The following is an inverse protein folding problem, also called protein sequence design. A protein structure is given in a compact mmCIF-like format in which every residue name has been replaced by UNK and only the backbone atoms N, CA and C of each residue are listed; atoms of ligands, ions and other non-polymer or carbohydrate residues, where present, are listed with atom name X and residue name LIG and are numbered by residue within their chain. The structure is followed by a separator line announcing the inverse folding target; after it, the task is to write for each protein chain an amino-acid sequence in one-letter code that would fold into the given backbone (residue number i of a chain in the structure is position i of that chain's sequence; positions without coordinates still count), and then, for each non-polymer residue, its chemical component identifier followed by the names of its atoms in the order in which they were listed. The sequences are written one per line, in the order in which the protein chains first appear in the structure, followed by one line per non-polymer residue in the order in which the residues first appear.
data_IF_057876369545
#
_entry.id   IF_057876369545
#
_cell.length_a   1.000
_cell.length_b   1.000
_cell.length_c   1.000
_cell.angle_alpha   90.00
_cell.angle_beta   90.00
_cell.angle_gamma   90.00
#
_symmetry.space_group_name_H-M   'P 1'
#
loop_
_entity.id
_entity.type
_entity.pdbx_description
1 polymer ?
#
# COMPACT_ATOMS: atom_id res chain seq x y z
N UNK A 1 -0.63 -13.91 -17.31
CA UNK A 1 -1.90 -12.86 -16.85
C UNK A 1 -0.95 -12.64 -15.45
N UNK A 2 -1.06 -11.28 -15.42
CA UNK A 2 0.25 -10.63 -13.74
C UNK A 2 -0.87 -10.26 -12.93
N UNK A 3 -0.06 -11.31 -11.68
CA UNK A 3 -0.50 -11.50 -10.53
C UNK A 3 -0.77 -10.10 -9.62
N UNK A 4 -2.32 -9.98 -9.14
CA UNK A 4 -2.23 -9.01 -8.21
C UNK A 4 -1.35 -8.29 -7.06
N UNK A 5 -1.02 -7.46 -6.94
CA UNK A 5 -0.30 -7.25 -5.31
C UNK A 5 -0.81 -6.16 -4.73
N UNK A 6 -1.41 -5.62 -3.55
CA UNK A 6 -1.50 -4.24 -2.99
C UNK A 6 -0.28 -4.47 -1.81
N UNK A 7 0.29 -2.90 -1.96
CA UNK A 7 1.53 -2.82 -1.51
C UNK A 7 1.46 -1.29 -0.47
N UNK A 8 1.70 -1.86 0.82
CA UNK A 8 1.31 -1.14 2.25
C UNK A 8 2.86 -0.57 2.15
N UNK A 9 3.72 1.02 2.52
CA UNK A 9 4.86 1.00 3.24
C UNK A 9 4.79 0.49 4.48
N UNK A 10 5.93 0.50 4.94
CA UNK A 10 6.18 0.85 6.46
C UNK A 10 6.00 2.42 6.94
N UNK A 11 6.07 2.31 8.83
CA UNK A 11 6.58 3.79 8.73
C UNK A 11 7.50 4.43 8.50
N UNK A 12 7.24 5.82 7.89
CA UNK A 12 8.30 6.46 7.84
C UNK A 12 8.26 7.16 5.85
N UNK A 13 8.51 6.20 4.94
CA UNK A 13 7.96 6.76 3.94
C UNK A 13 6.93 6.39 2.71
N UNK A 14 6.11 7.61 2.26
CA UNK A 14 5.25 6.98 1.29
C UNK A 14 5.23 6.06 0.29
N UNK A 15 4.19 5.70 0.03
CA UNK A 15 4.93 4.67 -1.55
C UNK A 15 5.65 5.11 -2.77
N UNK A 16 5.55 6.17 -2.90
CA UNK A 16 6.00 7.07 -4.32
C UNK A 16 7.64 6.60 -4.13
N UNK A 17 7.79 6.49 -2.59
CA UNK A 17 9.35 5.99 -2.68
C UNK A 17 9.50 4.97 -3.11
N UNK A 18 8.83 4.08 -3.38
CA UNK A 18 8.83 2.47 -3.88
C UNK A 18 9.51 2.24 -5.20
N UNK A 19 8.64 3.67 -5.91
CA UNK A 19 8.59 3.19 -7.85
C UNK A 19 9.48 2.94 -8.45
N UNK A 20 11.10 2.35 -8.24
CA UNK A 20 11.79 1.08 -8.45
C UNK A 20 11.83 0.27 -8.61
N UNK A 21 11.16 -0.34 -7.34
CA UNK A 21 10.27 -1.77 -6.60
C UNK A 21 9.26 -1.71 -7.73
N UNK A 22 8.16 -1.09 -7.76
CA UNK A 22 7.60 -1.23 -8.58
C UNK A 22 7.60 -1.40 -10.33
N UNK A 23 8.54 -1.01 -10.67
CA UNK A 23 8.99 -0.62 -11.85
C UNK A 23 9.74 -2.10 -12.05
N UNK A 24 10.34 -2.18 -10.76
CA UNK A 24 10.91 -4.25 -11.21
C UNK A 24 10.25 -5.20 -11.51
N UNK A 25 9.11 -5.22 -10.54
CA UNK A 25 7.84 -5.82 -10.32
C UNK A 25 6.65 -5.87 -11.29
N UNK A 26 6.28 -4.80 -12.66
CA UNK A 26 5.74 -4.44 -13.39
C UNK A 26 5.53 -5.74 -14.46
N UNK A 27 6.64 -6.57 -15.12
CA UNK A 27 6.60 -7.74 -15.52
C UNK A 27 5.94 -8.97 -14.96
N UNK A 28 5.65 -8.94 -13.85
CA UNK A 28 4.83 -10.08 -13.63
C UNK A 28 3.41 -9.46 -12.68
N UNK A 29 3.63 -8.44 -11.97
CA UNK A 29 2.78 -8.10 -11.18
C UNK A 29 2.03 -6.55 -11.29
N UNK A 30 1.06 -6.69 -11.14
CA UNK A 30 -0.45 -5.81 -11.28
C UNK A 30 0.00 -5.21 -9.47
N UNK A 31 1.02 -3.79 -9.45
CA UNK A 31 1.24 -3.40 -8.10
C UNK A 31 -0.05 -2.35 -7.91
N UNK A 32 -0.73 -2.41 -6.83
CA UNK A 32 -1.46 -1.13 -6.28
C UNK A 32 -1.13 -0.85 -4.86
N UNK A 33 -1.40 0.75 -4.57
CA UNK A 33 -0.97 0.69 -3.50
C UNK A 33 -1.43 2.30 -2.93
N UNK A 34 -1.69 2.61 -1.44
CA UNK A 34 -2.08 4.02 -1.09
C UNK A 34 -1.65 4.84 -1.20
N UNK A 35 -0.95 5.88 -1.49
CA UNK A 35 0.36 7.49 -1.29
C UNK A 35 0.51 6.70 0.54
N UNK A 36 -0.38 6.99 1.31
CA UNK A 36 -0.40 6.71 2.84
C UNK A 36 -1.49 6.13 3.15
N UNK A 37 -0.78 5.17 4.04
CA UNK A 37 -1.97 4.44 5.39
C UNK A 37 -2.15 5.27 6.03
N UNK A 38 -3.83 5.25 7.02
CA UNK A 38 -4.10 5.78 8.37
C UNK A 38 -4.13 7.30 8.08
N UNK A 39 -4.42 8.07 6.96
CA UNK A 39 -4.48 9.29 6.44
C UNK A 39 -5.67 9.76 6.26
N UNK A 40 -6.67 9.10 5.87
CA UNK A 40 -7.80 8.78 5.28
C UNK A 40 -8.68 8.72 7.13
N UNK A 41 -9.42 9.77 7.32
CA UNK A 41 -9.92 10.00 8.19
C UNK A 41 -11.30 9.37 8.47
N UNK A 42 -11.93 8.35 7.67
CA UNK A 42 -12.96 7.39 6.82
C UNK A 42 -12.13 5.88 7.96
N UNK A 43 -11.07 5.72 8.08
CA UNK A 43 -10.44 4.06 8.25
C UNK A 43 -9.52 4.66 9.87
N UNK A 44 -10.15 4.94 10.89
CA UNK A 44 -8.88 5.58 12.11
C UNK A 44 -8.13 4.89 12.75
N UNK A 45 -7.27 4.68 13.33
CA UNK A 45 -6.18 3.41 13.67
C UNK A 45 -6.44 3.16 14.75
N UNK A 46 -6.81 2.17 14.85
CA UNK A 46 -7.48 1.07 15.89
C UNK A 46 -5.91 0.17 16.23
N UNK A 47 -7.00 -0.54 17.59
CA UNK A 47 -5.35 -1.54 18.23
C UNK A 47 -6.03 -2.74 17.44
N UNK A 48 -4.82 -3.00 16.88
CA UNK A 48 -4.85 -4.08 15.23
C UNK A 48 -4.99 -3.57 14.03
N UNK A 49 -4.94 -2.42 13.84
CA UNK A 49 -5.15 -2.16 12.50
C UNK A 49 -6.15 -2.46 12.11
N UNK A 50 -7.66 -3.11 12.33
CA UNK A 50 -8.46 -3.42 11.42
C UNK A 50 -9.44 -2.24 10.47
N UNK A 51 -9.15 -1.36 11.10
CA UNK A 51 -9.52 -0.29 9.60
C UNK A 51 -8.76 -0.13 9.18
N UNK A 52 -7.59 0.01 9.10
CA UNK A 52 -6.52 -0.40 8.10
C UNK A 52 -6.40 -1.09 6.80
N UNK A 53 -7.29 -2.51 7.36
CA UNK A 53 -7.34 -3.44 6.54
C UNK A 53 -8.83 -3.74 5.63
N UNK A 54 -9.18 -2.44 6.73
CA UNK A 54 -10.87 -1.90 5.55
C UNK A 54 -10.05 -0.84 4.21
N UNK A 55 -9.10 -0.01 4.66
CA UNK A 55 -8.58 0.84 3.44
C UNK A 55 -7.84 0.46 2.65
N UNK A 56 -7.30 -1.14 2.10
CA UNK A 56 -7.05 -1.73 1.29
C UNK A 56 -7.77 -1.69 0.05
#
# INVERSE_FOLDING_TARGET
MSQPVFFAHANGFPSATYGKLFCALAPEYAVTHLDQHAHDPRFPVDDNWLNLVDEL
#
